data_IF_516719718659
#
_entry.id   IF_516719718659
#
_cell.length_a   1.000
_cell.length_b   1.000
_cell.length_c   1.000
_cell.angle_alpha   90.00
_cell.angle_beta   90.00
_cell.angle_gamma   90.00
#
_symmetry.space_group_name_H-M   'P 1'
#
loop_
_entity.id
_entity.type
_entity.pdbx_description
1 polymer ?
#
# COMPACT_ATOMS: atom_id res chain seq x y z
N UNK A 1 -32.51 37.20 -3.41
CA UNK A 1 -32.86 36.23 -4.73
C UNK A 1 -34.18 35.58 -4.19
N UNK A 2 -35.28 35.12 -5.32
CA UNK A 2 -36.22 35.28 -5.25
C UNK A 2 -37.63 35.98 -6.03
N UNK A 3 -37.08 37.15 -5.36
CA UNK A 3 -38.02 38.39 -6.12
C UNK A 3 -38.47 38.10 -7.13
N UNK A 4 -37.26 37.87 -8.47
CA UNK A 4 -37.87 38.31 -9.41
C UNK A 4 -39.10 37.01 -10.25
N UNK A 5 -38.66 35.75 -9.33
CA UNK A 5 -39.92 34.79 -9.58
C UNK A 5 -40.87 34.81 -9.00
N UNK A 6 -41.29 35.23 -8.36
CA UNK A 6 -42.46 35.64 -8.18
C UNK A 6 -43.22 37.27 -8.71
N UNK A 7 -42.35 37.96 -9.18
CA UNK A 7 -42.70 38.45 -10.24
C UNK A 7 -43.10 37.90 -11.02
N UNK A 8 -42.50 36.99 -12.09
CA UNK A 8 -42.60 36.17 -13.08
C UNK A 8 -44.13 35.31 -12.77
N UNK A 9 -44.48 35.05 -11.39
CA UNK A 9 -45.69 34.71 -11.36
C UNK A 9 -47.02 35.21 -11.26
N UNK A 10 -46.83 36.48 -11.14
CA UNK A 10 -47.60 37.91 -10.86
C UNK A 10 -47.90 38.32 -12.30
N UNK A 11 -46.89 38.34 -13.61
CA UNK A 11 -47.08 38.89 -14.79
C UNK A 11 -47.02 38.48 -16.11
N UNK A 12 -47.06 36.55 -15.50
CA UNK A 12 -46.95 35.90 -16.77
C UNK A 12 -48.31 35.72 -17.58
N UNK A 13 -48.18 35.89 -18.58
CA UNK A 13 -49.60 35.12 -19.10
C UNK A 13 -49.64 33.99 -19.46
N UNK A 14 -48.02 33.31 -19.53
CA UNK A 14 -48.53 31.37 -19.21
C UNK A 14 -48.85 30.91 -18.65
N UNK A 15 -50.12 29.91 -18.65
CA UNK A 15 -50.66 29.09 -17.44
C UNK A 15 -49.86 27.98 -17.16
N UNK A 16 -49.14 27.11 -17.76
CA UNK A 16 -48.04 26.60 -18.15
C UNK A 16 -46.48 27.28 -16.96
N UNK A 17 -46.49 28.07 -17.08
CA UNK A 17 -45.21 28.72 -16.21
C UNK A 17 -46.34 29.31 -14.70
N UNK A 18 -47.54 29.44 -15.44
CA UNK A 18 -47.62 29.66 -13.67
C UNK A 18 -48.51 28.66 -12.49
N UNK A 19 -48.75 27.56 -12.99
CA UNK A 19 -48.75 26.08 -12.55
C UNK A 19 -47.21 25.71 -12.01
N UNK A 20 -46.50 25.59 -12.64
CA UNK A 20 -45.32 25.07 -12.56
C UNK A 20 -44.47 26.20 -11.10
N UNK A 21 -45.30 27.33 -10.59
CA UNK A 21 -44.90 28.39 -9.65
C UNK A 21 -46.10 28.56 -8.68
N UNK A 22 -46.93 27.83 -8.74
CA UNK A 22 -48.40 27.99 -8.08
C UNK A 22 -48.27 27.49 -6.36
N UNK A 23 -47.13 27.02 -6.07
CA UNK A 23 -46.86 27.06 -4.60
C UNK A 23 -45.91 28.05 -3.71
N UNK A 24 -45.36 29.26 -5.21
CA UNK A 24 -44.67 29.85 -4.46
C UNK A 24 -45.26 31.42 -3.75
N UNK A 25 -45.01 31.37 -1.86
CA UNK A 25 -46.09 32.43 -1.52
C UNK A 25 -45.13 33.52 -1.31
N UNK A 26 -43.88 32.90 -0.83
CA UNK A 26 -43.17 33.75 -0.03
C UNK A 26 -41.75 34.11 -0.82
N UNK A 27 -41.31 35.34 -0.67
CA UNK A 27 -39.38 35.58 -1.88
C UNK A 27 -38.77 34.03 -1.21
N UNK A 28 -38.72 33.41 0.06
CA UNK A 28 -37.96 32.36 0.50
C UNK A 28 -38.27 31.23 -0.45
N UNK A 29 -39.71 30.51 -0.57
CA UNK A 29 -40.24 29.67 -1.13
C UNK A 29 -38.92 29.73 -2.97
N UNK A 30 -39.42 31.25 -3.16
CA UNK A 30 -39.05 31.24 -4.49
C UNK A 30 -37.70 31.47 -4.66
N UNK A 31 -36.55 31.93 -3.56
CA UNK A 31 -35.47 31.69 -3.90
C UNK A 31 -34.84 30.00 -2.88
N UNK A 32 -35.78 29.34 -2.58
CA UNK A 32 -35.45 27.70 -2.44
C UNK A 32 -35.56 27.10 -3.49
N UNK A 33 -36.27 27.20 -4.88
CA UNK A 33 -36.68 26.51 -5.91
C UNK A 33 -36.15 27.07 -6.85
N UNK A 34 -35.62 28.08 -6.52
CA UNK A 34 -34.00 28.75 -7.72
C UNK A 34 -32.90 27.85 -7.24
N UNK A 35 -32.64 27.70 -6.28
CA UNK A 35 -31.26 27.26 -5.51
C UNK A 35 -31.29 25.62 -5.96
N UNK A 36 -32.87 24.84 -5.61
CA UNK A 36 -32.69 23.59 -5.88
C UNK A 36 -32.37 23.66 -7.82
N UNK A 37 -32.96 24.30 -8.34
CA UNK A 37 -33.17 24.38 -9.74
C UNK A 37 -31.38 24.60 -10.12
N UNK A 38 -31.08 25.20 -9.65
CA UNK A 38 -29.05 25.90 -9.62
C UNK A 38 -28.50 24.71 -9.53
N UNK A 39 -29.12 23.83 -8.34
CA UNK A 39 -28.14 22.88 -7.28
C UNK A 39 -27.03 21.90 -8.17
N UNK A 40 -27.66 21.60 -9.50
CA UNK A 40 -26.83 20.54 -10.15
C UNK A 40 -25.87 21.74 -10.56
N UNK A 41 -26.08 22.58 -11.40
CA UNK A 41 -25.04 23.96 -12.23
C UNK A 41 -23.89 24.25 -11.08
N UNK A 42 -24.38 24.81 -9.58
CA UNK A 42 -23.58 24.94 -8.85
C UNK A 42 -22.85 23.79 -8.06
N UNK A 43 -23.19 22.82 -7.98
CA UNK A 43 -22.29 21.82 -7.88
C UNK A 43 -21.27 21.27 -8.73
N UNK A 44 -21.45 21.79 -10.54
CA UNK A 44 -20.76 21.38 -11.49
C UNK A 44 -19.60 22.84 -11.47
N UNK A 45 -20.15 23.79 -10.90
CA UNK A 45 -19.35 25.29 -10.81
C UNK A 45 -18.32 24.73 -9.29
N UNK A 46 -18.54 24.39 -8.30
CA UNK A 46 -18.29 24.34 -7.58
C UNK A 46 -16.92 22.90 -7.90
N UNK A 47 -17.35 21.93 -8.63
CA UNK A 47 -16.29 21.10 -9.02
C UNK A 47 -15.53 21.25 -10.13
N UNK A 48 -16.21 22.49 -10.84
CA UNK A 48 -14.71 23.27 -11.66
C UNK A 48 -13.85 24.00 -11.46
N UNK A 49 -14.24 24.73 -9.94
CA UNK A 49 -13.70 26.08 -9.51
C UNK A 49 -12.96 25.60 -8.38
N UNK A 50 -13.09 24.24 -7.57
CA UNK A 50 -11.90 23.59 -7.23
C UNK A 50 -10.79 22.88 -8.78
N UNK A 51 -11.12 22.66 -9.17
CA UNK A 51 -10.25 21.85 -10.54
C UNK A 51 -9.88 22.88 -11.35
N UNK A 52 -9.80 24.15 -10.81
CA UNK A 52 -8.72 25.45 -11.72
C UNK A 52 -7.40 25.45 -10.95
N UNK A 53 -6.74 24.99 -10.35
CA UNK A 53 -5.55 25.00 -9.21
C UNK A 53 -4.99 23.85 -9.98
N UNK A 54 -4.90 23.26 -10.63
CA UNK A 54 -4.07 21.75 -11.16
C UNK A 54 -4.00 21.77 -12.14
N UNK A 55 -3.30 22.92 -12.71
CA UNK A 55 -2.66 22.85 -14.03
C UNK A 55 -0.64 21.91 -13.69
N UNK A 56 -0.57 21.97 -12.70
CA UNK A 56 0.88 21.36 -12.25
C UNK A 56 0.34 19.58 -11.45
N UNK A 57 -0.82 19.20 -11.40
CA UNK A 57 -1.29 18.24 -10.48
C UNK A 57 -0.49 16.81 -11.31
N UNK A 58 -0.56 16.64 -12.27
CA UNK A 58 0.11 15.32 -12.95
C UNK A 58 1.98 15.77 -13.23
N UNK A 59 2.40 16.76 -13.00
CA UNK A 59 4.06 16.94 -12.77
C UNK A 59 4.45 17.02 -11.43
N UNK A 60 3.25 17.56 -10.25
CA UNK A 60 3.70 17.24 -9.22
C UNK A 60 3.57 15.77 -8.35
N UNK A 61 2.74 15.15 -9.08
CA UNK A 61 2.67 13.65 -8.81
C UNK A 61 3.72 12.66 -9.14
N UNK A 62 4.25 13.44 -10.49
CA UNK A 62 5.45 12.44 -10.85
C UNK A 62 6.83 12.83 -10.00
N UNK A 63 6.58 14.11 -9.50
CA UNK A 63 8.41 14.18 -8.69
C UNK A 63 7.95 13.66 -7.50
N UNK A 64 6.89 13.61 -6.79
CA UNK A 64 6.40 12.40 -5.69
C UNK A 64 7.13 11.10 -5.89
N UNK A 65 6.31 10.90 -7.42
CA UNK A 65 6.98 9.36 -7.56
C UNK A 65 7.86 8.77 -7.51
N UNK A 66 9.05 10.04 -8.45
CA UNK A 66 10.28 9.88 -8.19
C UNK A 66 10.75 10.24 -6.99
N UNK A 67 10.58 10.69 -5.83
CA UNK A 67 10.81 11.18 -4.60
C UNK A 67 11.03 9.45 -3.95
N UNK A 68 9.59 8.78 -4.05
CA UNK A 68 9.46 7.76 -3.11
C UNK A 68 10.38 6.70 -3.93
N UNK A 69 10.95 6.59 -5.26
CA UNK A 69 11.64 5.94 -5.79
C UNK A 69 13.09 5.64 -5.03
N UNK A 70 13.43 7.31 -5.15
CA UNK A 70 14.56 7.31 -4.40
C UNK A 70 15.05 6.85 -3.24
N UNK A 71 13.76 7.08 -2.41
CA UNK A 71 13.53 6.83 -0.59
C UNK A 71 14.43 5.87 -0.51
N UNK A 72 13.13 4.83 -1.37
CA UNK A 72 13.55 3.07 -1.85
C UNK A 72 14.48 2.84 -2.19
N UNK A 73 14.89 3.36 -3.10
CA UNK A 73 16.76 2.95 -3.21
C UNK A 73 17.40 3.26 -2.38
N UNK A 74 17.66 4.64 -1.88
CA UNK A 74 18.41 4.80 -0.59
C UNK A 74 18.41 4.03 0.38
N UNK A 75 17.00 3.44 0.87
CA UNK A 75 16.89 2.45 2.08
C UNK A 75 17.38 0.83 1.97
N UNK A 76 17.34 0.85 0.34
CA UNK A 76 17.71 -0.62 -0.05
C UNK A 76 18.39 -1.19 -0.59
N UNK A 77 20.04 -0.03 -0.22
CA UNK A 77 21.03 0.22 -0.34
C UNK A 77 21.79 -1.32 0.18
N UNK A 78 21.49 -2.00 0.84
CA UNK A 78 22.21 -3.01 1.31
C UNK A 78 21.44 -4.52 1.54
N UNK A 79 21.73 -5.42 1.36
CA UNK A 79 20.96 -6.34 1.31
C UNK A 79 20.51 -7.41 2.50
N UNK A 80 20.75 -7.00 3.72
CA UNK A 80 20.06 -7.09 4.83
C UNK A 80 18.96 -6.00 5.63
N UNK A 81 18.76 -4.81 4.52
CA UNK A 81 17.49 -3.78 5.03
C UNK A 81 16.30 -4.34 4.23
N UNK A 82 14.91 -4.29 4.84
CA UNK A 82 13.29 -4.53 4.41
C UNK A 82 12.77 -3.72 4.61
N UNK A 83 12.42 -2.90 3.67
CA UNK A 83 10.62 -2.21 3.98
C UNK A 83 9.66 -3.15 3.73
N UNK A 84 8.39 -2.39 4.63
CA UNK A 84 7.04 -3.25 5.02
C UNK A 84 6.75 -2.34 3.71
N UNK A 85 5.57 -2.71 2.75
CA UNK A 85 4.69 -1.57 2.12
C UNK A 85 3.92 -0.60 3.45
N UNK A 86 3.78 -1.01 4.67
CA UNK A 86 3.06 -0.09 5.27
C UNK A 86 3.52 0.95 5.15
N UNK A 87 5.08 1.17 5.51
CA UNK A 87 6.22 2.27 5.74
C UNK A 87 6.49 3.30 4.27
N UNK A 88 6.46 2.37 3.60
CA UNK A 88 6.17 2.46 1.68
C UNK A 88 5.30 3.85 1.69
N UNK A 89 3.88 3.51 2.04
CA UNK A 89 2.69 3.54 1.84
C UNK A 89 2.58 5.06 2.37
N UNK A 90 3.05 5.12 4.20
CA UNK A 90 2.71 6.11 5.07
C UNK A 90 4.01 6.88 4.46
N UNK A 91 5.36 6.88 3.67
CA UNK A 91 6.51 7.81 3.45
C UNK A 91 6.01 8.31 2.12
N UNK A 92 4.73 7.54 1.21
CA UNK A 92 4.16 8.13 -0.11
C UNK A 92 3.39 9.17 0.63
N UNK A 93 2.09 8.92 1.63
CA UNK A 93 1.60 9.82 1.90
C UNK A 93 2.01 11.61 2.40
N UNK A 94 3.62 11.22 2.99
CA UNK A 94 3.72 12.29 3.87
C UNK A 94 4.70 13.20 2.59
N UNK A 95 5.15 12.18 1.44
CA UNK A 95 5.32 13.04 0.64
C UNK A 95 4.62 14.05 -0.47
N UNK A 96 3.29 13.25 -0.21
CA UNK A 96 2.20 14.09 -0.55
C UNK A 96 1.77 15.08 0.11
N UNK A 97 1.86 15.14 1.27
CA UNK A 97 1.54 16.08 2.44
C UNK A 97 2.63 16.85 2.24
N UNK A 98 3.60 17.00 1.81
CA UNK A 98 5.20 18.08 1.29
C UNK A 98 4.51 18.90 0.54
N UNK A 99 4.23 17.91 -0.82
CA UNK A 99 3.62 18.81 -1.70
C UNK A 99 2.33 19.71 -1.89
N UNK A 100 1.74 19.92 -0.76
CA UNK A 100 0.36 20.35 -0.85
C UNK A 100 -0.81 19.25 -1.95
N UNK A 101 -0.32 18.38 -2.48
CA UNK A 101 -1.43 17.35 -2.49
C UNK A 101 -2.61 17.48 -1.60
N UNK A 102 -3.61 17.27 -2.15
CA UNK A 102 -5.06 16.95 -1.42
C UNK A 102 -4.65 15.45 -1.51
N UNK A 103 -4.71 14.74 -0.14
CA UNK A 103 -5.01 13.26 0.23
C UNK A 103 -5.80 12.86 0.88
N UNK A 104 -6.52 11.86 0.32
CA UNK A 104 -7.52 11.31 1.80
C UNK A 104 -6.48 10.00 2.36
N UNK A 105 -6.76 10.33 4.21
CA UNK A 105 -5.62 9.55 4.25
C UNK A 105 -6.30 7.98 4.75
N UNK A 106 -7.68 8.04 4.26
CA UNK A 106 -8.51 6.60 4.06
C UNK A 106 -7.99 6.53 2.25
N UNK A 107 -7.52 6.84 1.70
CA UNK A 107 -7.07 6.02 0.45
C UNK A 107 -6.00 4.95 0.76
N UNK A 108 -6.01 3.89 0.56
CA UNK A 108 -4.88 2.82 0.39
C UNK A 108 -4.14 2.80 -0.90
N UNK A 109 -2.85 3.50 -1.24
CA UNK A 109 -2.13 3.55 -2.23
C UNK A 109 -1.00 2.27 -2.91
N UNK A 110 -1.05 1.20 -2.04
CA UNK A 110 -0.79 -0.21 -2.15
C UNK A 110 -0.52 -0.77 -3.81
N UNK A 111 -1.69 -0.61 -3.90
CA UNK A 111 -2.05 -1.10 -5.49
C UNK A 111 -0.98 -0.18 -6.63
N UNK A 112 -0.90 0.93 -6.62
CA UNK A 112 -0.17 2.03 -7.43
C UNK A 112 0.88 1.77 -7.15
N UNK A 113 1.55 1.72 -5.55
CA UNK A 113 2.67 2.14 -5.18
C UNK A 113 3.81 0.89 -5.88
N UNK A 114 2.70 -0.81 -5.66
CA UNK A 114 3.09 -2.17 -6.28
C UNK A 114 3.81 -2.03 -7.32
N UNK A 115 3.05 -1.48 -8.51
CA UNK A 115 3.12 -1.26 -9.71
C UNK A 115 4.01 -0.09 -10.17
N UNK A 116 3.97 0.82 -9.91
CA UNK A 116 5.47 2.22 -9.77
C UNK A 116 6.53 1.27 -9.54
N UNK A 117 6.44 0.62 -8.34
CA UNK A 117 7.94 -0.17 -7.60
C UNK A 117 8.51 -0.89 -8.45
N UNK A 118 7.36 -1.81 -9.32
CA UNK A 118 7.90 -2.52 -10.52
C UNK A 118 8.53 -2.50 -11.31
N UNK A 119 7.67 -1.50 -12.44
CA UNK A 119 8.05 -0.49 -13.11
C UNK A 119 9.03 0.19 -12.96
N UNK A 120 9.74 0.73 -12.15
CA UNK A 120 11.34 1.91 -11.89
C UNK A 120 12.31 0.98 -11.27
N UNK A 121 11.67 -0.02 -10.60
CA UNK A 121 12.68 -0.89 -9.45
C UNK A 121 12.74 -2.11 -9.67
N UNK A 122 12.95 -3.00 -10.87
CA UNK A 122 13.07 -4.32 -11.65
C UNK A 122 13.76 -5.41 -10.31
N UNK A 123 14.48 -4.74 -9.96
CA UNK A 123 15.72 -5.37 -8.63
C UNK A 123 14.98 -5.26 -7.24
N UNK A 124 13.77 -4.61 -7.11
CA UNK A 124 13.23 -5.09 -5.78
C UNK A 124 12.02 -6.28 -6.08
N UNK A 125 12.17 -6.73 -5.14
CA UNK A 125 11.19 -8.34 -5.40
C UNK A 125 9.99 -7.92 -3.72
N UNK A 126 9.27 -8.11 -3.78
CA UNK A 126 7.90 -8.23 -2.81
C UNK A 126 7.77 -9.50 -2.53
N UNK A 127 8.34 -9.83 -1.00
CA UNK A 127 7.62 -11.07 -0.29
C UNK A 127 6.85 -10.53 0.66
N UNK A 128 5.65 -11.92 0.01
CA UNK A 128 4.22 -11.65 0.82
C UNK A 128 4.52 -12.38 2.22
N UNK A 129 4.08 -11.92 3.69
CA UNK A 129 4.24 -12.25 4.61
C UNK A 129 3.37 -13.83 4.68
N UNK A 130 3.69 -14.68 5.45
CA UNK A 130 2.97 -16.02 5.54
C UNK A 130 2.01 -15.71 6.43
N UNK A 131 1.85 -14.60 7.53
CA UNK A 131 0.49 -14.29 8.07
C UNK A 131 -0.38 -13.22 7.40
N UNK A 132 -1.21 -13.52 7.92
CA UNK A 132 -2.23 -13.14 6.75
C UNK A 132 -3.04 -11.72 6.96
N UNK A 133 -2.21 -10.92 8.22
CA UNK A 133 -2.39 -9.31 8.52
C UNK A 133 -1.17 -8.93 8.29
N UNK A 134 -0.02 -9.15 7.80
CA UNK A 134 1.39 -8.66 7.71
C UNK A 134 1.64 -7.97 6.30
N UNK A 135 1.90 -6.91 6.07
CA UNK A 135 2.20 -5.97 5.01
C UNK A 135 2.95 -6.82 4.41
N UNK A 136 3.42 -7.19 3.10
CA UNK A 136 4.37 -7.63 1.91
C UNK A 136 5.31 -6.91 2.61
N UNK A 137 6.85 -7.06 2.45
CA UNK A 137 7.96 -6.91 2.60
C UNK A 137 8.74 -6.66 1.03
N UNK A 138 9.68 -5.64 1.29
CA UNK A 138 10.39 -5.15 -0.34
C UNK A 138 11.85 -5.20 0.18
N UNK A 139 12.07 -6.84 -0.77
CA UNK A 139 13.59 -6.84 -0.31
C UNK A 139 14.80 -6.82 -1.82
N UNK A 140 15.52 -6.72 -1.78
CA UNK A 140 16.25 -7.07 -2.83
C UNK A 140 16.03 -8.30 -3.49
N UNK A 141 16.62 -8.68 -5.19
CA UNK A 141 16.65 -9.59 -5.67
C UNK A 141 17.65 -10.86 -5.33
N UNK A 142 18.16 -10.12 -5.19
CA UNK A 142 19.72 -10.64 -4.73
C UNK A 142 19.95 -11.24 -2.81
N UNK A 143 19.51 -10.26 -2.18
CA UNK A 143 18.83 -10.46 -1.03
C UNK A 143 18.06 -12.38 -0.93
N UNK A 144 17.01 -12.30 -1.91
CA UNK A 144 16.00 -13.12 -2.10
C UNK A 144 17.04 -14.45 -2.46
N UNK A 145 18.08 -14.32 -3.30
CA UNK A 145 19.06 -15.34 -3.87
C UNK A 145 19.94 -16.27 -2.85
N UNK A 146 20.23 -14.89 -2.00
CA UNK A 146 21.27 -15.33 -1.44
C UNK A 146 20.50 -16.42 -0.22
N UNK A 147 19.50 -16.28 0.24
CA UNK A 147 18.74 -16.40 1.40
C UNK A 147 18.11 -17.81 0.53
N UNK A 148 17.84 -18.10 -0.75
CA UNK A 148 17.74 -19.21 -1.26
C UNK A 148 18.77 -20.41 -1.51
N UNK A 149 19.86 -19.85 -1.72
CA UNK A 149 21.19 -20.47 -1.58
C UNK A 149 21.81 -20.76 -0.43
N UNK A 150 21.62 -20.15 0.74
CA UNK A 150 21.57 -20.50 2.22
C UNK A 150 20.68 -21.26 2.83
N UNK A 151 19.28 -21.23 2.08
CA UNK A 151 18.17 -22.77 2.61
C UNK A 151 18.64 -23.76 1.60
N UNK A 152 19.18 -24.04 0.38
CA UNK A 152 19.92 -24.72 0.15
C UNK A 152 20.92 -25.41 0.53
N UNK A 153 22.10 -24.78 1.03
CA UNK A 153 23.31 -25.34 1.63
C UNK A 153 22.85 -25.82 2.87
N UNK A 154 21.82 -25.61 3.93
CA UNK A 154 21.18 -26.28 5.08
C UNK A 154 20.21 -27.49 4.74
N UNK A 155 20.03 -27.84 3.74
CA UNK A 155 20.04 -29.22 3.19
C UNK A 155 21.02 -30.24 3.06
N UNK A 156 22.14 -29.92 3.52
CA UNK A 156 23.14 -30.87 3.66
C UNK A 156 23.30 -31.48 5.21
N UNK A 157 22.25 -30.72 6.03
CA UNK A 157 22.62 -31.11 7.16
C UNK A 157 21.91 -32.93 7.50
N UNK A 158 20.97 -33.21 6.71
CA UNK A 158 21.01 -35.03 6.27
C UNK A 158 22.45 -35.99 6.84
N UNK A 159 23.29 -34.65 5.47
CA UNK A 159 24.95 -35.40 5.43
C UNK A 159 25.51 -35.37 7.24
N UNK A 160 25.31 -33.78 7.77
CA UNK A 160 26.23 -33.79 8.85
C UNK A 160 25.14 -34.66 10.55
N UNK A 161 23.79 -34.83 10.16
CA UNK A 161 23.34 -36.16 10.79
C UNK A 161 23.94 -37.53 10.52
N UNK A 162 23.83 -37.90 9.40
CA UNK A 162 24.54 -38.86 8.74
C UNK A 162 26.06 -39.31 9.57
N UNK A 163 27.29 -38.25 9.16
CA UNK A 163 28.28 -38.61 9.91
C UNK A 163 28.14 -38.59 11.39
N UNK A 164 27.24 -37.57 12.40
CA UNK A 164 26.90 -37.88 13.50
C UNK A 164 26.46 -39.43 14.19
N UNK A 165 25.59 -39.32 13.05
CA UNK A 165 25.04 -41.19 13.29
C UNK A 165 26.44 -41.87 13.55
N UNK A 166 27.13 -41.89 12.78
CA UNK A 166 28.25 -43.17 12.15
C UNK A 166 29.34 -42.72 13.21
N UNK A 167 29.43 -41.49 13.58
CA UNK A 167 30.58 -41.27 15.01
C UNK A 167 29.78 -41.73 16.19
N UNK A 168 29.04 -41.37 16.23
CA UNK A 168 28.06 -42.05 17.70
C UNK A 168 27.95 -43.71 17.48
N UNK A 169 28.12 -44.31 16.54
CA UNK A 169 27.89 -45.88 16.53
C UNK A 169 29.09 -46.21 16.74
N UNK A 170 30.71 -46.04 16.32
CA UNK A 170 32.10 -45.96 16.58
C UNK A 170 32.07 -45.87 17.85
N UNK A 171 31.65 -44.64 18.55
CA UNK A 171 31.65 -44.77 19.91
C UNK A 171 31.15 -45.85 20.93
N UNK A 172 30.07 -46.56 20.46
CA UNK A 172 29.16 -47.32 21.03
C UNK A 172 30.53 -48.83 20.72
N UNK A 173 30.48 -48.94 19.72
CA UNK A 173 31.38 -50.13 19.47
C UNK A 173 32.42 -50.46 19.99
N UNK A 174 33.30 -49.08 20.53
CA UNK A 174 34.60 -48.44 21.22
C UNK A 174 33.89 -48.97 22.94
N UNK A 175 33.15 -48.54 23.54
CA UNK A 175 32.75 -48.51 24.55
C UNK A 175 32.15 -50.04 24.83
N UNK A 176 31.52 -51.21 23.65
CA UNK A 176 31.32 -52.22 24.23
C UNK A 176 32.55 -52.82 23.90
N UNK A 177 33.61 -53.13 23.20
CA UNK A 177 34.80 -53.29 23.01
C UNK A 177 35.77 -53.44 24.47
N UNK A 178 35.91 -52.04 24.81
CA UNK A 178 36.27 -51.72 26.17
C UNK A 178 35.44 -52.49 27.21
N UNK A 179 34.24 -52.59 27.30
CA UNK A 179 33.66 -53.39 28.23
C UNK A 179 33.97 -54.69 28.27
N UNK A 180 34.16 -55.36 27.36
CA UNK A 180 34.60 -56.72 27.19
C UNK A 180 35.63 -57.07 27.70
N UNK A 181 37.19 -56.01 27.26
CA UNK A 181 38.17 -56.12 27.83
C UNK A 181 38.15 -56.18 29.04
N UNK A 182 37.26 -55.92 29.77
CA UNK A 182 37.49 -54.72 31.49
C UNK A 182 36.93 -56.81 32.03
N UNK A 183 35.90 -57.30 31.36
CA UNK A 183 34.94 -58.57 31.70
C UNK A 183 36.23 -59.54 31.67
N UNK A 184 37.08 -59.71 30.65
CA UNK A 184 37.81 -60.70 30.29
C UNK A 184 39.23 -60.54 31.46
N UNK A 185 39.65 -59.00 31.76
CA UNK A 185 40.64 -58.97 32.80
C UNK A 185 40.55 -59.62 34.45
N UNK A 186 39.00 -59.83 34.65
CA UNK A 186 38.52 -59.63 36.13
C UNK A 186 37.87 -61.41 36.15
N UNK A 187 38.51 -62.10 34.92
CA UNK A 187 38.19 -63.57 35.01
C UNK A 187 39.33 -64.13 34.91
N UNK A 188 40.47 -63.73 34.97
CA UNK A 188 42.04 -64.33 34.99
C UNK A 188 42.15 -63.93 36.60
#
# INVERSE_FOLDING_TARGET
MGKTLLQIKQKTPDDHVRVSVADLEEPGDASALEKHYHRTCLRSAQRISTRTDHSNVPLIRSVCDAQLVLAIQNTLSDEDVTLSMAEVNDAYLSILKRYRVDVNESENYRKYLKRLISERLPEVKFVTSLRRNEPDRLVLSTAVTIAMDYRSSMMNDDEIVGHLKNVANLLREEMLQQTQLVVYRQLQ
#
